data_IF_105078591703
#
_entry.id   IF_105078591703
#
_cell.length_a   1.000
_cell.length_b   1.000
_cell.length_c   1.000
_cell.angle_alpha   90.00
_cell.angle_beta   90.00
_cell.angle_gamma   90.00
#
_symmetry.space_group_name_H-M   'P 1'
#
loop_
_entity.id
_entity.type
_entity.pdbx_description
1 polymer ?
#
# COMPACT_ATOMS: atom_id res chain seq x y z
N UNK A 1 14.40 -8.51 -9.85
CA UNK A 1 14.67 -7.31 -10.39
C UNK A 1 15.68 -6.81 -10.46
N UNK A 2 16.73 -6.03 -11.10
CA UNK A 2 17.94 -5.05 -11.07
C UNK A 2 17.39 -4.54 -12.26
N UNK A 3 17.88 -2.93 -11.46
CA UNK A 3 17.60 -1.94 -12.52
C UNK A 3 19.38 -1.64 -13.32
N UNK A 4 18.91 -1.55 -14.52
CA UNK A 4 20.03 -1.33 -15.59
C UNK A 4 20.26 -0.27 -15.84
N UNK A 5 19.20 0.74 -16.21
CA UNK A 5 19.83 2.15 -16.48
C UNK A 5 18.42 2.95 -16.11
N UNK A 6 19.00 4.07 -15.30
CA UNK A 6 17.70 5.27 -14.96
C UNK A 6 18.42 6.70 -15.49
N UNK A 7 16.85 7.35 -15.60
CA UNK A 7 16.66 9.00 -16.08
C UNK A 7 17.38 9.30 -14.46
N UNK A 8 17.84 10.51 -14.42
CA UNK A 8 17.65 11.47 -13.27
C UNK A 8 16.61 12.56 -13.80
N UNK A 9 15.42 12.99 -12.78
CA UNK A 9 14.82 13.54 -13.42
C UNK A 9 15.46 14.83 -13.00
N UNK A 10 15.23 15.83 -13.99
CA UNK A 10 16.42 17.23 -13.71
C UNK A 10 15.53 17.93 -12.29
N UNK A 11 14.58 18.27 -11.84
CA UNK A 11 14.12 19.28 -10.70
C UNK A 11 14.13 18.16 -9.43
N UNK A 12 14.36 17.06 -9.75
CA UNK A 12 14.73 15.84 -8.33
C UNK A 12 16.37 15.21 -7.87
N UNK A 13 16.99 15.76 -7.42
CA UNK A 13 18.71 15.23 -7.01
C UNK A 13 18.03 13.86 -6.20
N UNK A 14 16.88 13.14 -5.99
CA UNK A 14 16.61 12.57 -4.93
C UNK A 14 15.24 11.20 -6.01
N UNK A 15 14.96 12.09 -7.20
CA UNK A 15 13.94 10.96 -7.85
C UNK A 15 14.52 10.46 -9.38
N UNK A 16 14.86 9.54 -9.24
CA UNK A 16 15.06 8.41 -10.75
C UNK A 16 13.88 7.87 -11.69
N UNK A 17 13.65 7.97 -12.59
CA UNK A 17 12.89 7.09 -14.01
C UNK A 17 13.45 6.12 -14.62
N UNK A 18 12.83 4.41 -13.74
CA UNK A 18 13.48 3.57 -14.53
C UNK A 18 13.12 3.92 -15.74
N UNK A 19 13.99 3.17 -17.01
CA UNK A 19 14.12 2.78 -18.14
C UNK A 19 14.68 1.82 -18.36
N UNK A 20 15.86 0.81 -18.00
CA UNK A 20 16.05 -0.52 -17.94
C UNK A 20 16.14 -1.34 -17.19
N UNK A 21 15.03 -2.58 -16.88
CA UNK A 21 15.22 -2.95 -15.70
C UNK A 21 16.22 -4.61 -16.60
N UNK A 22 16.58 -5.90 -15.43
CA UNK A 22 17.19 -6.74 -16.18
C UNK A 22 15.91 -8.09 -16.30
N UNK A 23 14.93 -7.96 -15.88
CA UNK A 23 13.55 -8.59 -15.69
C UNK A 23 12.90 -8.58 -16.58
N UNK A 24 12.32 -9.07 -17.71
CA UNK A 24 11.52 -8.63 -18.67
C UNK A 24 10.21 -8.98 -17.69
N UNK A 25 9.35 -8.11 -17.07
CA UNK A 25 8.54 -8.66 -16.15
C UNK A 25 6.82 -9.45 -16.90
N UNK A 26 6.80 -8.94 -18.50
CA UNK A 26 6.00 -10.16 -19.09
C UNK A 26 6.45 -11.28 -19.10
N UNK A 27 7.92 -11.60 -19.34
CA UNK A 27 8.42 -12.95 -19.09
C UNK A 27 8.57 -13.72 -17.74
N UNK A 28 8.44 -12.48 -16.27
CA UNK A 28 9.01 -12.84 -15.30
C UNK A 28 7.27 -13.42 -14.51
N UNK A 29 6.35 -12.95 -14.96
CA UNK A 29 4.84 -12.71 -14.02
C UNK A 29 4.29 -13.46 -15.10
N UNK A 30 4.20 -15.12 -15.05
CA UNK A 30 3.36 -15.53 -16.27
C UNK A 30 1.97 -15.45 -15.02
N UNK A 31 0.59 -14.84 -15.10
CA UNK A 31 -0.05 -14.86 -14.05
C UNK A 31 -1.40 -13.78 -14.77
N UNK A 32 -2.64 -14.50 -14.13
CA UNK A 32 -3.66 -13.59 -14.37
C UNK A 32 -4.10 -12.49 -13.07
N UNK A 33 -2.81 -11.70 -13.30
CA UNK A 33 -2.84 -11.00 -12.04
C UNK A 33 -4.49 -9.96 -12.02
N UNK A 34 -4.46 -9.16 -10.72
CA UNK A 34 -5.93 -8.69 -10.83
C UNK A 34 -5.68 -7.69 -9.74
N UNK A 35 -5.85 -6.43 -9.47
CA UNK A 35 -5.59 -5.49 -8.43
C UNK A 35 -5.95 -6.50 -6.86
N UNK A 36 -5.38 -6.08 -5.76
CA UNK A 36 -5.42 -6.53 -4.17
C UNK A 36 -6.45 -6.75 -4.00
N UNK A 37 -7.34 -5.02 -4.45
CA UNK A 37 -8.53 -4.16 -3.45
C UNK A 37 -9.74 -5.38 -4.30
N UNK A 38 -9.64 -5.32 -5.79
CA UNK A 38 -10.89 -6.53 -5.94
C UNK A 38 -10.71 -8.11 -5.66
N UNK A 39 -9.71 -8.23 -5.45
CA UNK A 39 -9.68 -9.98 -5.08
C UNK A 39 -10.32 -9.31 -3.17
N UNK A 40 -9.91 -8.45 -2.82
CA UNK A 40 -10.30 -8.56 -1.48
C UNK A 40 -11.89 -8.34 -1.35
N UNK A 41 -12.69 -7.60 -2.20
CA UNK A 41 -13.83 -7.21 -2.39
C UNK A 41 -14.63 -8.52 -2.67
N UNK A 42 -13.84 -9.25 -3.51
CA UNK A 42 -15.05 -10.57 -3.88
C UNK A 42 -14.39 -11.54 -2.81
N UNK A 43 -13.53 -11.59 -1.96
CA UNK A 43 -13.26 -12.66 -1.19
C UNK A 43 -14.04 -12.85 0.05
N UNK A 44 -14.59 -11.30 0.20
CA UNK A 44 -15.02 -10.72 1.57
C UNK A 44 -14.82 -11.18 2.85
N UNK A 45 -13.25 -11.45 3.24
CA UNK A 45 -12.87 -12.40 3.97
C UNK A 45 -12.21 -11.25 5.00
N UNK A 46 -12.52 -11.11 6.02
CA UNK A 46 -11.59 -10.68 7.21
C UNK A 46 -10.06 -10.76 7.12
N UNK A 47 -9.87 -12.10 7.31
CA UNK A 47 -8.79 -12.97 7.49
C UNK A 47 -7.88 -12.37 5.97
N UNK A 48 -7.98 -12.25 4.82
CA UNK A 48 -7.36 -11.75 3.82
C UNK A 48 -7.04 -10.33 3.74
N UNK A 49 -7.84 -9.34 4.84
CA UNK A 49 -7.54 -7.92 5.18
C UNK A 49 -6.36 -8.38 5.93
N UNK A 50 -6.48 -8.77 7.01
CA UNK A 50 -5.27 -9.05 7.98
C UNK A 50 -4.31 -9.28 7.10
N UNK A 51 -3.96 -10.76 5.89
CA UNK A 51 -2.88 -11.23 5.58
C UNK A 51 -2.20 -9.42 4.71
N UNK A 52 -3.21 -8.33 3.78
CA UNK A 52 -2.87 -7.98 3.32
C UNK A 52 -1.98 -6.53 4.26
N UNK A 53 -2.98 -6.61 5.02
CA UNK A 53 -2.32 -5.29 5.98
C UNK A 53 -0.69 -6.08 6.39
N UNK A 54 -0.23 -7.26 6.85
CA UNK A 54 1.03 -7.41 7.05
C UNK A 54 1.57 -7.54 6.19
N UNK A 55 1.25 -8.05 5.25
CA UNK A 55 2.24 -8.30 3.64
C UNK A 55 2.21 -6.36 3.73
N UNK A 56 1.62 -5.98 2.96
CA UNK A 56 1.90 -3.97 3.04
C UNK A 56 3.29 -3.70 4.69
N UNK A 57 2.84 -3.99 5.24
CA UNK A 57 3.77 -3.40 6.34
C UNK A 57 4.96 -4.10 6.51
N UNK A 58 5.42 -5.41 5.72
CA UNK A 58 6.30 -6.04 5.99
C UNK A 58 7.58 -5.56 4.69
N UNK A 59 6.41 -4.90 3.70
CA UNK A 59 7.21 -4.02 2.56
C UNK A 59 7.72 -2.86 2.81
N UNK A 60 6.39 -2.04 3.64
CA UNK A 60 7.03 -0.63 4.08
C UNK A 60 7.99 -0.34 4.67
N UNK A 61 8.40 -1.60 5.72
CA UNK A 61 9.16 -1.50 6.37
C UNK A 61 10.74 -1.93 6.20
N UNK A 62 10.21 -2.81 4.68
CA UNK A 62 11.40 -3.19 4.29
C UNK A 62 12.29 -2.23 3.39
N UNK A 63 11.67 -1.15 3.08
CA UNK A 63 12.19 -0.04 2.10
C UNK A 63 12.40 0.93 2.95
N UNK A 64 11.57 1.18 4.24
CA UNK A 64 12.35 2.02 5.31
C UNK A 64 13.35 1.84 5.79
N UNK A 65 14.23 0.61 6.11
CA UNK A 65 15.64 -0.08 6.32
C UNK A 65 16.67 0.60 5.41
N UNK A 66 15.95 0.38 3.92
CA UNK A 66 16.99 0.97 2.61
C UNK A 66 16.96 2.55 2.48
N UNK A 67 16.22 3.13 3.32
CA UNK A 67 15.89 4.82 2.87
C UNK A 67 15.01 4.87 1.59
N UNK A 68 14.20 3.74 1.20
CA UNK A 68 12.90 4.13 0.22
C UNK A 68 11.43 4.47 0.81
N UNK A 69 10.87 5.47 0.23
CA UNK A 69 9.77 5.92 0.22
C UNK A 69 9.15 5.63 -0.45
N UNK A 70 7.93 4.69 -0.76
CA UNK A 70 6.52 4.77 -1.86
C UNK A 70 5.61 5.58 -1.69
N UNK A 71 5.41 6.59 -1.84
CA UNK A 71 4.27 7.55 -1.78
C UNK A 71 3.19 7.34 -1.94
N UNK A 72 3.19 6.51 -2.96
CA UNK A 72 1.84 6.25 -3.11
C UNK A 72 1.29 4.40 -3.40
N UNK A 73 1.73 3.75 -2.05
CA UNK A 73 1.84 2.70 -1.24
C UNK A 73 0.35 2.35 -0.85
N UNK A 74 -0.28 2.29 -2.10
CA UNK A 74 -2.04 1.34 -1.70
C UNK A 74 -2.20 0.61 -1.63
N UNK A 75 -3.00 -0.22 -1.88
CA UNK A 75 -3.64 -1.80 -2.56
C UNK A 75 -4.12 -1.79 -3.89
N UNK A 76 -3.92 -0.80 -4.37
CA UNK A 76 -4.33 -0.81 -6.11
C UNK A 76 -2.84 -1.17 -7.07
N UNK A 77 -1.74 -0.62 -6.17
CA UNK A 77 -0.72 -1.02 -6.53
C UNK A 77 -0.22 -2.23 -6.00
N UNK A 78 -1.32 -2.94 -5.70
CA UNK A 78 -1.01 -4.58 -5.12
C UNK A 78 -1.38 -5.02 -6.18
N UNK A 79 -0.76 -6.48 -6.83
CA UNK A 79 -1.19 -7.17 -7.47
C UNK A 79 -1.38 -8.94 -7.43
N UNK A 80 -2.18 -9.25 -7.79
CA UNK A 80 -2.44 -10.93 -6.84
C UNK A 80 -2.41 -11.52 -7.97
N UNK A 81 -2.05 -12.83 -8.44
CA UNK A 81 -2.78 -14.14 -9.10
C UNK A 81 -3.60 -15.24 -8.22
N UNK A 82 -4.91 -14.83 -8.37
CA UNK A 82 -5.87 -15.69 -7.29
C UNK A 82 -5.42 -16.99 -6.99
N UNK A 83 -4.85 -17.40 -8.18
CA UNK A 83 -4.58 -19.21 -8.18
C UNK A 83 -3.42 -19.42 -7.84
N UNK A 84 -2.35 -18.82 -8.13
CA UNK A 84 -1.06 -19.15 -7.52
C UNK A 84 -0.67 -18.42 -6.80
N UNK A 85 -1.72 -17.14 -5.85
CA UNK A 85 -1.22 -16.45 -4.75
C UNK A 85 -0.08 -15.46 -4.70
N UNK A 86 0.74 -15.62 -5.89
CA UNK A 86 1.61 -15.03 -6.35
C UNK A 86 1.50 -13.15 -6.01
N UNK A 87 1.75 -12.65 -5.56
CA UNK A 87 1.97 -11.18 -5.11
C UNK A 87 3.12 -10.47 -6.03
N UNK A 88 2.53 -8.91 -6.50
CA UNK A 88 3.88 -8.22 -7.38
C UNK A 88 3.28 -6.97 -6.89
N UNK A 89 4.33 -5.79 -6.85
CA UNK A 89 3.67 -4.81 -6.75
C UNK A 89 4.42 -3.57 -7.89
N UNK A 90 3.94 -3.13 -8.56
CA UNK A 90 3.19 -2.13 -9.74
C UNK A 90 3.72 -1.02 -9.37
N UNK A 91 3.71 0.03 -9.65
CA UNK A 91 3.85 1.43 -9.91
C UNK A 91 5.33 2.27 -8.89
N UNK A 92 6.17 1.75 -9.45
CA UNK A 92 7.44 2.29 -8.73
C UNK A 92 8.35 3.60 -9.21
N UNK A 93 7.69 4.27 -10.17
CA UNK A 93 7.87 5.57 -10.58
C UNK A 93 7.52 6.65 -9.37
N UNK A 94 6.65 6.45 -8.54
CA UNK A 94 6.84 7.91 -7.34
C UNK A 94 7.50 6.97 -5.81
N UNK A 95 8.82 6.11 -6.27
CA UNK A 95 9.97 5.80 -4.91
C UNK A 95 10.54 7.25 -4.68
N UNK A 96 10.99 7.52 -3.86
CA UNK A 96 11.64 8.41 -3.64
C UNK A 96 12.83 8.10 -1.96
N UNK A 97 14.07 8.57 -2.79
CA UNK A 97 15.46 8.21 -1.65
C UNK A 97 15.82 9.44 -1.16
N UNK A 98 14.90 10.30 0.05
CA UNK A 98 14.85 11.51 0.57
C UNK A 98 16.01 11.79 1.69
N UNK A 99 16.63 12.99 2.14
CA UNK A 99 17.29 13.10 3.11
C UNK A 99 16.22 12.66 4.28
N UNK A 100 17.33 12.61 5.42
CA UNK A 100 16.52 12.22 7.26
C UNK A 100 15.55 12.74 7.35
N UNK A 101 15.17 14.57 7.16
CA UNK A 101 14.85 15.63 7.53
C UNK A 101 13.07 15.07 7.06
N UNK A 102 13.08 14.54 6.09
CA UNK A 102 11.61 14.28 5.41
C UNK A 102 11.03 13.23 5.28
N UNK A 103 11.66 11.94 6.43
CA UNK A 103 11.22 10.94 6.48
C UNK A 103 9.90 10.64 7.21
N UNK A 104 9.92 11.63 8.09
CA UNK A 104 8.12 11.55 9.01
C UNK A 104 7.37 11.95 7.68
N UNK A 105 7.38 12.68 7.23
CA UNK A 105 6.70 13.05 5.33
C UNK A 105 6.15 12.29 4.90
N UNK A 106 6.77 11.84 3.83
CA UNK A 106 6.99 10.69 3.10
C UNK A 106 6.41 9.42 3.81
N UNK A 107 6.72 9.22 5.04
CA UNK A 107 6.12 7.92 5.65
C UNK A 107 4.98 7.94 5.77
N UNK A 108 4.29 9.21 6.60
CA UNK A 108 2.75 9.60 6.68
C UNK A 108 2.41 9.92 5.52
N UNK A 109 2.67 10.21 4.46
CA UNK A 109 1.99 9.83 2.92
C UNK A 109 1.64 8.85 2.52
N UNK A 110 3.18 7.41 2.22
CA UNK A 110 2.35 6.22 2.28
C UNK A 110 1.68 5.49 3.24
N UNK A 111 1.55 5.61 4.54
CA UNK A 111 0.52 5.17 5.59
C UNK A 111 -0.59 5.68 5.41
N UNK A 112 -0.63 6.98 5.10
CA UNK A 112 -2.52 7.52 4.79
C UNK A 112 -2.65 6.92 3.22
N UNK A 113 -1.77 6.65 2.11
CA UNK A 113 -2.36 6.51 0.89
C UNK A 113 -2.99 4.93 1.07
N UNK A 114 -2.31 3.91 1.52
CA UNK A 114 -2.76 3.06 2.26
C UNK A 114 -4.33 2.60 2.94
N UNK A 115 -3.93 3.58 3.91
CA UNK A 115 -5.32 4.01 5.27
C UNK A 115 -6.40 4.46 4.05
N UNK A 116 -6.54 5.07 3.15
CA UNK A 116 -7.30 5.76 2.40
C UNK A 116 -7.78 4.34 1.83
N UNK A 117 -7.20 3.97 0.63
CA UNK A 117 -7.68 2.70 -0.28
C UNK A 117 -8.55 1.54 0.34
N UNK A 118 -8.03 1.29 1.71
CA UNK A 118 -8.28 0.37 2.98
C UNK A 118 -10.37 0.81 3.06
N UNK A 119 -9.90 2.05 3.90
CA UNK A 119 -11.45 2.43 3.82
C UNK A 119 -12.41 2.65 2.94
N UNK A 120 -11.51 2.96 1.48
CA UNK A 120 -12.46 3.02 0.32
C UNK A 120 -13.24 1.66 -0.16
N UNK A 121 -12.23 0.66 0.08
CA UNK A 121 -12.63 -0.90 0.31
C UNK A 121 -13.90 -1.24 0.92
N UNK A 122 -13.63 -0.84 2.18
CA UNK A 122 -14.34 -1.56 3.67
C UNK A 122 -15.74 -0.67 3.03
N UNK A 123 -15.80 0.08 2.73
CA UNK A 123 -16.82 1.36 2.77
C UNK A 123 -17.87 0.96 1.57
N UNK A 124 -16.94 0.19 0.48
CA UNK A 124 -17.95 -0.80 -0.82
C UNK A 124 -18.36 -1.62 -0.04
N UNK A 125 -18.23 -2.09 0.84
CA UNK A 125 -18.35 -3.77 1.07
C UNK A 125 -19.82 -3.89 2.01
N UNK A 126 -20.57 -3.65 1.56
CA UNK A 126 -22.17 -3.78 2.38
C UNK A 126 -22.40 -4.92 2.79
N UNK A 127 -21.62 -6.45 2.80
CA UNK A 127 -21.34 -7.68 2.72
C UNK A 127 -20.79 -7.83 3.94
N UNK A 128 -20.10 -6.71 4.27
CA UNK A 128 -18.68 -7.11 5.73
C UNK A 128 -19.41 -6.49 7.01
N UNK A 129 -19.60 -7.51 7.85
CA UNK A 129 -20.12 -6.90 9.62
C UNK A 129 -19.20 -5.66 9.90
N UNK A 130 -19.81 -4.49 10.69
CA UNK A 130 -19.24 -3.24 10.93
C UNK A 130 -18.46 -4.35 11.94
N UNK A 131 -18.24 -5.09 12.50
CA UNK A 131 -17.44 -5.59 13.60
C UNK A 131 -16.69 -6.01 13.41
N UNK A 132 -16.05 -6.43 11.78
CA UNK A 132 -15.09 -6.89 11.02
C UNK A 132 -14.20 -5.83 10.29
N UNK A 133 -14.89 -4.79 10.22
CA UNK A 133 -14.57 -3.46 9.56
C UNK A 133 -13.59 -3.04 10.21
N UNK A 134 -14.17 -2.71 11.61
CA UNK A 134 -13.85 -2.49 12.73
C UNK A 134 -12.62 -3.01 13.25
N UNK A 135 -12.34 -4.29 13.19
CA UNK A 135 -11.24 -4.99 14.02
C UNK A 135 -10.34 -5.20 12.77
N UNK A 136 -10.83 -5.02 11.09
CA UNK A 136 -9.61 -4.58 10.19
C UNK A 136 -8.68 -3.33 10.57
N UNK A 137 -10.03 -1.87 10.81
CA UNK A 137 -9.28 -0.88 10.76
C UNK A 137 -8.19 -0.63 12.40
N UNK A 138 -8.38 -1.50 13.40
CA UNK A 138 -7.87 -1.37 14.57
C UNK A 138 -6.83 -2.13 14.14
N UNK A 139 -6.53 -3.44 13.70
CA UNK A 139 -5.33 -4.65 13.08
C UNK A 139 -3.87 -3.09 12.20
N UNK A 140 -4.95 -2.24 11.46
CA UNK A 140 -4.14 -1.77 10.37
C UNK A 140 -3.40 -0.65 11.97
N UNK A 141 -3.87 0.23 12.41
CA UNK A 141 -3.88 1.01 13.28
C UNK A 141 -2.29 0.53 14.40
N UNK A 142 -3.02 -0.86 15.14
CA UNK A 142 -1.94 -1.34 15.65
C UNK A 142 -0.54 -1.33 14.99
N UNK A 143 -0.52 -1.82 13.43
CA UNK A 143 0.87 -1.98 12.78
C UNK A 143 1.43 -1.11 12.71
N UNK A 144 0.33 0.27 12.50
CA UNK A 144 1.48 1.73 12.02
C UNK A 144 1.95 2.52 13.86
N UNK A 145 0.80 2.45 14.43
CA UNK A 145 1.29 3.19 16.14
C UNK A 145 2.58 3.36 16.46
N UNK A 146 3.45 2.60 16.39
CA UNK A 146 5.30 2.80 16.57
C UNK A 146 5.90 4.13 15.73
N UNK A 147 5.23 4.61 14.47
CA UNK A 147 5.34 5.48 13.90
C UNK A 147 5.14 6.87 14.24
N UNK A 148 4.04 6.93 15.26
CA UNK A 148 3.60 8.15 15.97
C UNK A 148 3.09 8.92 14.81
N UNK A 149 2.20 8.83 13.84
CA UNK A 149 1.14 9.39 12.93
C UNK A 149 0.12 9.91 12.77
N UNK A 150 -0.43 11.30 13.51
CA UNK A 150 -1.42 11.47 13.81
C UNK A 150 -2.41 11.71 12.55
N UNK A 151 -3.59 11.55 12.91
CA UNK A 151 -4.70 10.88 11.94
C UNK A 151 -5.29 12.77 12.25
N UNK A 152 -5.96 13.06 10.58
CA UNK A 152 -6.63 14.21 10.61
C UNK A 152 -7.98 14.17 10.69
N UNK A 153 -8.57 14.88 10.46
CA UNK A 153 -10.29 15.11 10.45
C UNK A 153 -10.55 14.12 9.79
N UNK A 154 -10.21 14.53 8.39
CA UNK A 154 -10.53 13.80 7.13
C UNK A 154 -10.71 12.36 7.08
N UNK A 155 -9.37 11.95 7.97
CA UNK A 155 -9.22 10.25 7.95
C UNK A 155 -10.12 9.89 9.10
N UNK A 156 -10.61 10.61 10.04
CA UNK A 156 -11.10 10.34 11.59
C UNK A 156 -12.72 10.04 10.28
N UNK A 157 -13.28 11.10 10.28
CA UNK A 157 -14.51 10.93 9.34
C UNK A 157 -14.81 9.94 8.12
N UNK A 158 -14.00 9.55 7.37
CA UNK A 158 -13.84 8.59 6.39
C UNK A 158 -13.76 7.04 7.68
N UNK A 159 -13.43 6.93 8.14
CA UNK A 159 -13.32 5.98 9.50
C UNK A 159 -14.63 5.72 9.59
N UNK A 160 -15.58 7.05 10.28
CA UNK A 160 -16.71 6.89 10.34
C UNK A 160 -17.81 6.53 9.65
N UNK A 161 -17.64 7.00 8.63
CA UNK A 161 -18.85 6.32 7.42
C UNK A 161 -18.29 5.14 7.31
N UNK A 162 -17.31 4.36 7.21
CA UNK A 162 -17.06 2.98 7.37
C UNK A 162 -17.38 2.28 7.96
N UNK A 163 -17.72 3.13 9.55
CA UNK A 163 -18.03 2.21 10.61
C UNK A 163 -20.00 2.85 11.11
N UNK A 164 -20.10 3.12 10.16
CA UNK A 164 -21.82 4.00 10.50
C UNK A 164 -21.80 4.44 11.52
N UNK A 165 -21.16 5.48 12.44
CA UNK A 165 -20.83 6.34 13.25
C UNK A 165 -21.22 7.27 13.00
N UNK A 166 -21.72 8.75 13.50
CA UNK A 166 -22.47 9.86 13.76
C UNK A 166 -21.24 10.51 14.66
#
# INVERSE_FOLDING_TARGET
MKVLSYEKIKNSPFSVKTLVCSENVDKTFSGNFVEYSKYLINENDKQKFFEAIDLWYKFEYTFLQKNYFHTDFNLNNFMIDPKTKNIVFIDFDDIKKEPHFKKKLLLTQSIRSFDATLKDILLSMDNMKISDKKEILDKFKSVVSHYDIKMRPKDIEHEKKVLNEK
#
